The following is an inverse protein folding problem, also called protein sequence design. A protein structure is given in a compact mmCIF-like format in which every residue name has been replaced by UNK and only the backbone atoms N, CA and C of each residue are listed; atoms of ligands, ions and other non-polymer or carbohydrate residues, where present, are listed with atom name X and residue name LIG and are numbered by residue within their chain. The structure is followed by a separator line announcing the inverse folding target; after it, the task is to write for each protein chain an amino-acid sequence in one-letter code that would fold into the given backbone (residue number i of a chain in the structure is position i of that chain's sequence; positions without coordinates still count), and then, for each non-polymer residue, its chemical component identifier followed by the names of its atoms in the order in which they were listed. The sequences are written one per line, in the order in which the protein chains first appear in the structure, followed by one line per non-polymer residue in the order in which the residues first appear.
data_IF_597746788390
#
_entry.id   IF_597746788390
#
_cell.length_a   1.000
_cell.length_b   1.000
_cell.length_c   1.000
_cell.angle_alpha   90.00
_cell.angle_beta   90.00
_cell.angle_gamma   90.00
#
_symmetry.space_group_name_H-M   'P 1'
#
loop_
_entity.id
_entity.type
_entity.pdbx_description
1 polymer ?
#
# COMPACT_ATOMS: atom_id res chain seq x y z
N UNK A 1 -9.75 13.13 -49.88
CA UNK A 1 -11.31 12.17 -49.50
C UNK A 1 -11.12 12.46 -48.06
N UNK A 2 -12.19 13.15 -47.22
CA UNK A 2 -12.87 13.20 -46.24
C UNK A 2 -12.74 11.97 -45.55
N UNK A 3 -12.04 11.65 -44.84
CA UNK A 3 -12.35 10.35 -43.54
C UNK A 3 -13.11 10.64 -42.79
N UNK A 4 -14.38 9.85 -43.02
CA UNK A 4 -15.32 9.79 -42.78
C UNK A 4 -15.48 9.54 -41.18
N UNK A 5 -15.19 11.28 -40.71
CA UNK A 5 -15.02 10.54 -38.98
C UNK A 5 -16.19 9.90 -37.91
N UNK A 6 -17.18 9.60 -37.92
CA UNK A 6 -18.35 8.46 -37.58
C UNK A 6 -17.76 7.43 -37.69
N UNK A 7 -17.17 6.67 -38.75
CA UNK A 7 -16.54 5.49 -39.21
C UNK A 7 -15.48 5.66 -38.06
N UNK A 8 -14.92 6.06 -38.09
CA UNK A 8 -13.16 6.30 -37.42
C UNK A 8 -13.76 6.17 -35.84
N UNK A 9 -15.04 6.92 -35.13
CA UNK A 9 -15.41 7.09 -33.63
C UNK A 9 -16.28 5.80 -33.30
N UNK A 10 -16.35 4.98 -34.85
CA UNK A 10 -17.22 3.57 -34.32
C UNK A 10 -16.13 2.63 -34.18
N UNK A 11 -15.37 2.96 -34.76
CA UNK A 11 -14.19 1.76 -34.78
C UNK A 11 -13.60 2.09 -33.77
N UNK A 12 -13.11 2.99 -33.06
CA UNK A 12 -12.72 3.31 -31.38
C UNK A 12 -13.49 2.93 -30.65
N UNK A 13 -15.16 3.24 -30.70
CA UNK A 13 -15.77 2.49 -29.89
C UNK A 13 -16.12 1.32 -29.71
N UNK A 14 -16.20 0.13 -30.95
CA UNK A 14 -16.14 -1.50 -31.09
C UNK A 14 -14.77 -1.28 -30.48
N UNK A 15 -13.33 -0.89 -30.16
CA UNK A 15 -12.16 -1.29 -29.90
C UNK A 15 -12.63 -1.43 -28.58
N UNK A 16 -12.73 -0.20 -27.67
CA UNK A 16 -12.74 0.37 -26.86
C UNK A 16 -13.94 -0.75 -26.13
N UNK A 17 -15.14 -1.70 -26.92
CA UNK A 17 -15.84 -2.07 -26.34
C UNK A 17 -15.44 -3.68 -26.46
N UNK A 18 -14.26 -4.21 -27.00
CA UNK A 18 -13.52 -5.31 -26.86
C UNK A 18 -12.35 -5.37 -26.09
N UNK A 19 -11.90 -4.36 -26.14
CA UNK A 19 -11.08 -3.99 -24.75
C UNK A 19 -11.50 -4.40 -23.20
N UNK A 20 -12.98 -3.33 -22.78
CA UNK A 20 -13.82 -3.75 -22.05
C UNK A 20 -13.56 -5.06 -21.75
N UNK A 21 -14.36 -5.23 -23.08
CA UNK A 21 -14.86 -7.24 -22.77
C UNK A 21 -13.60 -7.71 -22.08
N UNK A 22 -12.92 -7.99 -23.16
CA UNK A 22 -11.48 -8.70 -22.73
C UNK A 22 -10.85 -8.54 -21.02
N UNK A 23 -10.99 -7.23 -20.73
CA UNK A 23 -10.77 -6.50 -19.64
C UNK A 23 -11.81 -7.41 -18.44
N UNK A 24 -13.02 -7.29 -19.39
CA UNK A 24 -14.20 -8.18 -18.12
C UNK A 24 -13.90 -9.26 -18.35
N UNK A 25 -13.31 -10.06 -19.37
CA UNK A 25 -13.04 -11.23 -19.21
C UNK A 25 -11.64 -11.75 -18.55
N UNK A 26 -10.65 -10.66 -18.61
CA UNK A 26 -9.57 -11.11 -17.18
C UNK A 26 -10.04 -10.75 -16.24
N UNK A 27 -11.19 -9.87 -15.67
CA UNK A 27 -11.78 -9.53 -14.62
C UNK A 27 -12.96 -11.05 -14.06
N UNK A 28 -13.49 -11.88 -15.06
CA UNK A 28 -13.81 -13.27 -15.50
C UNK A 28 -12.90 -14.41 -14.80
N UNK A 29 -11.56 -14.39 -15.16
CA UNK A 29 -10.94 -15.00 -14.99
C UNK A 29 -9.97 -14.71 -13.60
N UNK A 30 -9.63 -13.47 -13.13
CA UNK A 30 -8.98 -13.38 -11.73
C UNK A 30 -10.52 -13.01 -10.78
N UNK A 31 -11.80 -13.33 -10.95
CA UNK A 31 -12.96 -12.86 -10.78
C UNK A 31 -13.69 -14.60 -10.41
N UNK A 32 -12.68 -15.45 -10.64
CA UNK A 32 -13.26 -16.74 -10.41
C UNK A 32 -12.99 -16.87 -8.74
N UNK A 33 -12.02 -15.78 -8.70
CA UNK A 33 -11.73 -15.86 -6.95
C UNK A 33 -11.79 -13.99 -6.19
N UNK A 34 -12.47 -13.18 -7.40
CA UNK A 34 -12.73 -12.28 -6.37
C UNK A 34 -14.12 -12.31 -5.30
N UNK A 35 -13.25 -12.48 -4.17
CA UNK A 35 -14.62 -12.64 -3.05
C UNK A 35 -14.79 -11.09 -3.11
N UNK A 36 -16.07 -10.88 -2.76
CA UNK A 36 -16.69 -9.67 -2.32
C UNK A 36 -16.00 -9.08 -0.54
N UNK A 37 -15.35 -8.73 -0.66
CA UNK A 37 -14.19 -8.29 0.42
C UNK A 37 -14.20 -6.67 1.33
N UNK A 38 -15.06 -7.63 2.43
CA UNK A 38 -14.83 -6.15 3.15
C UNK A 38 -13.86 -5.65 3.36
N UNK A 39 -13.15 -4.12 3.01
CA UNK A 39 -12.46 -3.44 3.70
C UNK A 39 -12.37 -3.92 4.81
N UNK A 40 -10.63 -3.64 5.20
CA UNK A 40 -9.90 -3.95 6.55
C UNK A 40 -10.64 -3.26 7.46
N UNK A 41 -11.15 -1.76 7.79
CA UNK A 41 -11.84 -1.03 8.66
C UNK A 41 -12.58 -1.41 8.85
N UNK A 42 -14.13 -2.26 8.07
CA UNK A 42 -14.92 -3.49 8.86
C UNK A 42 -14.77 -4.51 9.10
N UNK A 43 -13.71 -5.00 9.52
CA UNK A 43 -13.05 -6.30 9.98
C UNK A 43 -13.85 -5.65 11.34
N UNK A 44 -14.31 -6.66 12.17
CA UNK A 44 -14.27 -6.70 14.07
C UNK A 44 -13.59 -7.71 14.33
N UNK A 45 -12.37 -7.47 14.75
CA UNK A 45 -11.53 -8.37 15.77
C UNK A 45 -11.85 -8.23 16.71
N UNK A 46 -11.82 -9.80 17.81
CA UNK A 46 -12.04 -9.33 19.25
C UNK A 46 -11.71 -8.94 20.16
N UNK A 47 -11.68 -8.25 20.96
CA UNK A 47 -11.33 -6.97 22.08
C UNK A 47 -9.54 -7.78 22.41
N UNK A 48 -9.07 -6.64 21.95
CA UNK A 48 -7.75 -6.42 22.16
C UNK A 48 -6.69 -7.29 21.08
N UNK A 49 -7.35 -7.06 19.72
CA UNK A 49 -7.07 -7.41 18.63
C UNK A 49 -6.79 -6.75 17.55
N UNK A 50 -6.04 -6.63 16.57
CA UNK A 50 -6.30 -5.63 15.14
C UNK A 50 -6.54 -6.74 14.20
N UNK A 51 -7.41 -6.55 13.15
CA UNK A 51 -7.68 -7.17 11.71
C UNK A 51 -6.28 -6.65 10.65
N UNK A 52 -5.62 -7.75 10.47
CA UNK A 52 -3.90 -7.48 9.68
C UNK A 52 -4.14 -8.41 8.72
N UNK A 53 -3.22 -7.75 7.19
CA UNK A 53 -2.90 -8.82 6.06
C UNK A 53 -2.05 -9.62 6.76
N UNK A 54 -2.59 -10.99 5.77
CA UNK A 54 -1.35 -12.47 6.04
C UNK A 54 0.40 -11.36 6.01
N UNK A 55 0.39 -10.92 5.07
CA UNK A 55 1.82 -9.88 4.73
C UNK A 55 2.65 -9.19 6.06
N UNK A 56 1.27 -8.07 6.92
CA UNK A 56 1.32 -7.47 8.06
C UNK A 56 1.57 -8.50 8.67
N UNK A 57 1.62 -9.84 8.99
CA UNK A 57 1.31 -10.71 10.15
C UNK A 57 2.66 -11.43 10.40
N UNK A 58 3.48 -11.56 9.35
CA UNK A 58 4.56 -12.61 8.93
C UNK A 58 5.86 -11.18 9.43
N UNK A 59 5.35 -9.70 9.02
CA UNK A 59 6.59 -8.80 9.25
C UNK A 59 6.40 -8.35 10.92
N UNK A 60 5.30 -8.45 11.33
CA UNK A 60 5.12 -8.10 12.71
C UNK A 60 5.63 -9.03 13.87
N UNK A 61 5.38 -10.66 13.24
CA UNK A 61 6.12 -11.58 13.83
C UNK A 61 7.28 -11.77 13.54
N UNK A 62 8.20 -10.86 12.49
CA UNK A 62 9.28 -11.34 12.19
C UNK A 62 10.45 -10.23 12.75
N UNK A 63 9.68 -9.47 13.18
CA UNK A 63 10.24 -8.02 13.80
C UNK A 63 12.04 -8.41 14.67
N UNK A 64 11.69 -9.27 15.46
CA UNK A 64 13.12 -9.78 15.97
C UNK A 64 13.81 -9.99 15.11
N UNK A 65 14.11 -10.70 14.24
CA UNK A 65 14.86 -11.20 13.21
C UNK A 65 15.36 -10.17 12.12
N UNK A 66 14.49 -8.70 11.89
CA UNK A 66 14.73 -7.60 11.85
C UNK A 66 15.48 -6.46 12.09
N UNK A 67 15.82 -6.45 13.18
CA UNK A 67 16.37 -5.53 14.40
C UNK A 67 17.37 -4.88 13.77
N UNK A 68 18.44 -5.79 13.25
CA UNK A 68 19.88 -5.54 12.64
C UNK A 68 18.80 -5.00 11.06
N UNK A 69 19.43 -3.92 10.44
CA UNK A 69 19.50 -3.87 9.20
C UNK A 69 20.51 -5.16 8.56
N UNK A 70 20.01 -5.66 7.29
CA UNK A 70 20.63 -6.35 6.71
C UNK A 70 21.86 -6.01 5.86
N UNK A 71 22.76 -6.17 5.32
CA UNK A 71 23.71 -5.82 4.37
C UNK A 71 23.45 -6.22 3.22
N UNK A 72 22.66 -7.08 2.97
CA UNK A 72 22.21 -7.18 1.53
C UNK A 72 20.75 -7.80 1.47
N UNK A 73 20.02 -7.65 -0.23
CA UNK A 73 19.21 -8.36 -0.10
C UNK A 73 19.19 -9.97 0.32
N UNK A 74 20.38 -10.57 -0.16
CA UNK A 74 20.15 -12.04 -0.05
C UNK A 74 20.09 -12.43 1.37
N UNK A 75 20.73 -11.54 2.19
CA UNK A 75 20.65 -11.93 3.61
C UNK A 75 19.19 -11.58 3.98
N UNK A 76 18.43 -9.59 4.09
CA UNK A 76 17.16 -10.18 4.08
C UNK A 76 16.34 -10.91 3.48
N UNK A 77 16.70 -11.88 2.58
CA UNK A 77 15.85 -12.97 1.48
C UNK A 77 15.80 -14.28 3.02
N UNK A 78 16.68 -14.56 3.10
CA UNK A 78 17.19 -16.00 3.95
C UNK A 78 16.60 -15.34 5.48
N UNK A 79 16.55 -14.46 5.96
CA UNK A 79 15.49 -13.76 7.43
C UNK A 79 14.27 -14.04 7.25
N UNK A 80 13.65 -13.47 5.98
CA UNK A 80 12.43 -13.75 5.82
C UNK A 80 12.13 -15.13 5.48
N UNK A 81 12.73 -16.41 5.01
CA UNK A 81 12.94 -17.31 4.80
C UNK A 81 13.06 -18.46 5.98
N UNK A 82 13.59 -17.88 7.00
CA UNK A 82 13.61 -18.21 8.51
C UNK A 82 12.50 -17.80 8.88
N UNK A 83 11.93 -16.84 9.07
CA UNK A 83 10.85 -16.26 9.72
C UNK A 83 9.65 -17.32 9.14
N UNK A 84 9.34 -17.38 7.71
CA UNK A 84 8.29 -18.33 7.38
C UNK A 84 8.35 -19.57 8.50
N UNK A 85 9.49 -20.17 8.03
CA UNK A 85 9.97 -21.60 8.53
C UNK A 85 9.80 -21.50 9.78
N UNK A 86 9.75 -20.60 10.84
CA UNK A 86 9.23 -20.33 11.97
C UNK A 86 8.09 -19.82 12.52
N UNK A 87 7.52 -19.84 11.55
CA UNK A 87 5.74 -19.21 11.74
C UNK A 87 5.04 -20.74 10.90
N UNK A 88 5.49 -20.71 10.26
CA UNK A 88 4.98 -22.74 10.06
C UNK A 88 5.16 -23.72 10.84
N UNK A 89 6.13 -23.43 11.51
CA UNK A 89 6.71 -24.31 12.88
C UNK A 89 5.67 -23.75 13.94
N UNK A 90 5.51 -22.85 14.49
CA UNK A 90 4.24 -22.92 15.11
C UNK A 90 3.19 -22.97 15.21
N UNK A 91 2.48 -22.58 13.85
CA UNK A 91 1.22 -22.97 13.24
C UNK A 91 0.85 -24.59 13.46
N UNK A 92 1.85 -25.42 13.17
CA UNK A 92 1.52 -26.81 12.91
C UNK A 92 2.07 -27.11 14.43
N UNK A 93 2.14 -26.52 15.31
CA UNK A 93 2.32 -26.59 16.98
C UNK A 93 0.63 -26.35 17.30
N UNK A 94 0.44 -25.25 16.68
CA UNK A 94 -0.99 -25.38 17.38
C UNK A 94 -2.08 -25.94 16.85
N UNK A 95 -1.75 -26.22 15.72
CA UNK A 95 -2.28 -27.34 15.08
C UNK A 95 -2.47 -29.02 15.63
N UNK A 96 -1.61 -29.05 16.11
CA UNK A 96 -0.99 -30.46 16.90
C UNK A 96 -0.90 -31.10 15.65
N UNK A 97 -0.27 -30.90 14.21
CA UNK A 97 0.10 -31.60 13.51
C UNK A 97 1.39 -31.87 13.48
N UNK A 98 1.99 -33.39 13.98
CA UNK A 98 2.95 -33.74 14.43
C UNK A 98 3.83 -33.99 12.98
N UNK A 99 3.71 -34.72 12.14
CA UNK A 99 4.41 -34.55 10.83
C UNK A 99 4.69 -33.25 10.69
N UNK A 100 4.35 -31.78 10.23
CA UNK A 100 4.34 -30.86 9.69
C UNK A 100 5.70 -30.31 10.72
N UNK A 101 5.33 -30.49 11.75
CA UNK A 101 6.00 -29.54 13.29
C UNK A 101 7.60 -30.34 12.85
N UNK A 102 7.57 -31.72 12.59
CA UNK A 102 8.85 -32.26 12.67
C UNK A 102 9.72 -31.75 11.54
N UNK A 103 8.90 -31.25 10.09
CA UNK A 103 9.48 -31.26 9.07
C UNK A 103 9.89 -29.60 9.21
N UNK A 104 9.14 -29.37 9.72
CA UNK A 104 9.42 -27.53 9.83
C UNK A 104 10.22 -27.08 11.26
N UNK A 105 10.47 -28.02 11.91
CA UNK A 105 11.75 -27.86 12.92
C UNK A 105 13.17 -28.75 12.24
N UNK A 106 13.14 -29.15 11.76
CA UNK A 106 14.39 -29.42 11.32
C UNK A 106 14.59 -28.28 10.01
N UNK A 107 13.65 -27.67 9.06
CA UNK A 107 13.67 -26.58 8.63
C UNK A 107 14.45 -25.08 9.08
N UNK A 108 13.45 -24.72 10.37
CA UNK A 108 14.07 -23.96 11.38
C UNK A 108 15.33 -24.26 12.04
N UNK A 109 15.60 -25.08 12.43
CA UNK A 109 17.08 -25.47 13.13
C UNK A 109 18.06 -24.94 11.64
N UNK A 110 18.09 -25.59 10.51
CA UNK A 110 18.87 -25.54 9.46
C UNK A 110 19.29 -23.84 9.66
N UNK A 111 17.86 -23.53 8.88
CA UNK A 111 17.62 -21.65 8.67
C UNK A 111 18.31 -20.69 9.95
N UNK A 112 18.38 -21.05 10.99
CA UNK A 112 18.60 -20.69 12.57
C UNK A 112 19.92 -20.79 12.09
N UNK A 113 20.72 -21.67 11.82
CA UNK A 113 22.45 -21.93 12.03
C UNK A 113 22.62 -21.22 11.08
N UNK A 114 22.38 -20.93 9.65
CA UNK A 114 22.47 -20.14 8.77
C UNK A 114 22.50 -18.84 8.94
N UNK A 115 21.30 -18.33 9.07
CA UNK A 115 21.14 -16.92 9.10
C UNK A 115 21.48 -16.48 10.76
N UNK A 116 22.07 -16.81 11.62
CA UNK A 116 22.11 -16.01 12.80
C UNK A 116 23.23 -16.65 13.80
N UNK A 117 24.01 -17.82 13.25
CA UNK A 117 24.96 -18.20 13.41
C UNK A 117 25.23 -18.57 15.48
N UNK A 118 24.40 -19.09 15.73
CA UNK A 118 23.58 -19.65 17.33
C UNK A 118 24.27 -20.96 17.34
N UNK A 119 25.12 -20.98 18.62
CA UNK A 119 24.64 -22.18 19.19
C UNK A 119 23.63 -23.05 19.05
N UNK A 120 23.88 -24.48 19.54
CA UNK A 120 22.76 -25.28 19.81
C UNK A 120 21.89 -25.09 20.65
N UNK A 121 22.39 -24.33 21.69
CA UNK A 121 21.50 -23.96 22.89
C UNK A 121 20.58 -22.59 22.70
N UNK A 122 21.27 -21.75 22.65
CA UNK A 122 21.17 -20.30 21.60
C UNK A 122 20.07 -20.63 20.54
N UNK A 123 20.45 -21.96 19.46
CA UNK A 123 18.94 -21.79 19.06
C UNK A 123 17.91 -22.34 19.25
N UNK A 124 17.98 -23.47 19.57
CA UNK A 124 16.90 -23.80 20.26
C UNK A 124 15.76 -23.08 21.24
N UNK A 125 16.56 -22.57 22.11
CA UNK A 125 16.15 -21.27 22.99
C UNK A 125 15.37 -20.36 21.82
N UNK A 126 15.81 -19.68 21.07
CA UNK A 126 15.31 -18.68 20.17
C UNK A 126 14.20 -19.24 19.56
N UNK A 127 14.06 -20.04 18.99
CA UNK A 127 12.99 -21.28 18.24
C UNK A 127 11.88 -21.39 19.09
N UNK A 128 12.23 -21.59 20.56
CA UNK A 128 10.80 -21.74 21.49
C UNK A 128 10.17 -20.43 21.22
N UNK A 129 10.92 -19.39 22.15
CA UNK A 129 10.70 -17.62 21.81
C UNK A 129 9.87 -17.27 20.68
N UNK A 130 10.25 -17.70 19.60
CA UNK A 130 9.89 -17.44 18.29
C UNK A 130 8.63 -18.23 17.82
N UNK A 131 8.33 -19.16 18.75
CA UNK A 131 7.10 -20.09 18.45
C UNK A 131 5.70 -19.27 19.81
N UNK A 132 6.93 -19.46 21.40
CA UNK A 132 5.65 -18.41 22.00
C UNK A 132 5.17 -17.34 21.56
N UNK A 133 5.73 -16.28 20.86
CA UNK A 133 5.81 -15.05 20.49
C UNK A 133 4.60 -15.35 19.58
N UNK A 134 4.61 -16.04 18.42
CA UNK A 134 3.28 -16.61 17.25
C UNK A 134 2.35 -16.76 17.81
N UNK A 135 2.19 -17.75 19.46
CA UNK A 135 1.07 -18.14 19.50
C UNK A 135 0.86 -16.91 20.12
N UNK A 136 0.96 -15.89 20.87
CA UNK A 136 0.83 -14.96 21.83
C UNK A 136 0.36 -13.88 20.66
N UNK A 137 0.71 -13.39 19.24
CA UNK A 137 0.55 -12.65 18.57
C UNK A 137 -0.74 -13.00 17.62
N UNK A 138 -0.86 -14.37 17.45
CA UNK A 138 -1.60 -15.29 16.48
C UNK A 138 -2.35 -16.45 16.91
N UNK A 139 -3.17 -15.83 18.03
CA UNK A 139 -3.49 -17.28 18.84
C UNK A 139 -5.01 -18.27 17.79
N UNK A 140 -4.70 -19.42 17.33
CA UNK A 140 -5.53 -20.26 16.93
C UNK A 140 -6.98 -20.01 17.06
N UNK A 141 -7.30 -20.42 18.18
CA UNK A 141 -8.72 -19.81 18.49
C UNK A 141 -9.68 -18.17 18.63
N UNK A 142 -9.16 -17.48 18.28
CA UNK A 142 -9.01 -16.29 17.74
C UNK A 142 -9.26 -15.72 16.41
N UNK A 143 -8.61 -16.69 15.41
CA UNK A 143 -8.48 -16.58 13.65
C UNK A 143 -9.75 -16.23 13.61
N UNK A 144 -9.65 -15.43 12.46
CA UNK A 144 -11.25 -15.41 11.72
C UNK A 144 -11.42 -16.67 10.95
N UNK A 145 -12.80 -17.09 11.16
CA UNK A 145 -13.12 -18.38 9.65
C UNK A 145 -12.32 -18.90 8.93
N UNK A 146 -11.95 -19.49 7.87
CA UNK A 146 -12.03 -19.89 6.98
C UNK A 146 -12.84 -19.80 6.00
N UNK A 147 -12.99 -18.98 4.66
CA UNK A 147 -11.49 -18.21 3.66
C UNK A 147 -12.06 -16.54 4.65
N UNK A 148 -10.26 -16.63 5.02
CA UNK A 148 -10.31 -15.23 5.46
C UNK A 148 -8.74 -14.96 4.83
N UNK A 149 -8.69 -13.44 4.27
CA UNK A 149 -7.78 -13.03 3.57
C UNK A 149 -6.75 -12.04 5.01
N UNK A 150 -7.42 -12.08 5.90
CA UNK A 150 -7.12 -11.03 7.52
C UNK A 150 -6.61 -12.24 8.37
N UNK A 151 -6.30 -11.19 9.34
CA UNK A 151 -5.42 -12.21 10.78
C UNK A 151 -5.77 -11.61 11.66
N UNK A 152 -6.36 -12.07 12.84
CA UNK A 152 -6.25 -11.17 13.95
C UNK A 152 -5.10 -11.03 14.80
N UNK A 153 -4.53 -9.98 14.82
CA UNK A 153 -3.23 -9.79 15.56
C UNK A 153 -3.22 -9.50 17.03
N UNK A 154 -3.26 -9.60 18.23
CA UNK A 154 -3.21 -9.18 19.40
C UNK A 154 -2.40 -7.81 19.98
N UNK A 155 -3.26 -6.76 20.35
CA UNK A 155 -2.31 -5.63 20.47
C UNK A 155 -1.94 -5.65 21.42
N UNK A 156 -0.02 -5.12 20.60
CA UNK A 156 0.61 -5.38 22.63
C UNK A 156 0.59 -3.85 22.70
N UNK A 157 -0.03 -2.71 22.12
CA UNK A 157 0.23 -1.35 22.48
C UNK A 157 -0.97 -1.04 21.87
N UNK A 158 -1.67 0.02 22.77
CA UNK A 158 -2.76 0.71 22.47
C UNK A 158 -2.17 2.46 22.33
N UNK A 159 -2.85 2.97 21.07
CA UNK A 159 -2.22 4.55 20.63
C UNK A 159 -3.26 5.34 20.72
N UNK A 160 -3.04 6.73 21.53
CA UNK A 160 -3.67 7.86 21.87
C UNK A 160 -3.08 8.41 20.18
N UNK A 161 -4.29 8.60 19.09
CA UNK A 161 -4.22 9.16 17.65
C UNK A 161 -5.07 9.92 17.55
N UNK A 162 -4.44 11.64 18.09
CA UNK A 162 -5.15 13.47 17.40
C UNK A 162 -5.02 13.36 15.98
N UNK A 163 -5.78 14.50 15.94
CA UNK A 163 -6.07 14.82 14.95
C UNK A 163 -4.16 15.14 14.13
N UNK A 164 -4.33 15.44 12.78
CA UNK A 164 -2.97 15.73 12.28
C UNK A 164 -3.10 17.67 12.19
N UNK A 165 -1.95 18.09 13.14
CA UNK A 165 -1.76 19.38 13.16
C UNK A 165 -0.87 20.43 12.09
N UNK A 166 -2.66 20.72 11.51
CA UNK A 166 -1.77 21.39 10.80
C UNK A 166 -1.57 22.63 10.15
N UNK A 167 -1.00 23.23 11.59
CA UNK A 167 -0.46 24.31 12.04
C UNK A 167 1.55 23.56 11.96
N UNK A 168 1.61 22.80 11.05
CA UNK A 168 2.62 21.91 10.83
C UNK A 168 3.06 22.46 9.29
N UNK A 169 1.85 22.63 8.81
CA UNK A 169 2.07 22.60 7.42
C UNK A 169 2.12 24.49 7.11
N UNK A 170 3.45 25.16 6.84
CA UNK A 170 4.00 26.32 6.33
C UNK A 170 5.19 26.32 5.37
N UNK A 171 4.37 27.29 3.95
CA UNK A 171 5.52 27.54 3.34
C UNK A 171 6.18 28.96 4.00
N UNK A 172 7.12 29.03 3.18
CA UNK A 172 7.73 30.73 3.15
C UNK A 172 7.44 31.29 2.21
N UNK A 173 7.33 30.80 0.85
CA UNK A 173 6.77 31.56 -0.01
C UNK A 173 5.56 30.38 -1.00
N UNK A 174 4.23 31.19 -0.90
CA UNK A 174 3.27 30.73 -1.19
C UNK A 174 2.72 31.10 -2.66
N UNK A 175 4.00 31.79 -3.30
CA UNK A 175 3.50 31.65 -5.23
C UNK A 175 4.12 30.35 -5.91
N UNK A 176 2.50 30.34 -6.62
CA UNK A 176 3.26 28.73 -7.63
C UNK A 176 4.53 28.53 -8.19
N UNK A 177 5.40 27.70 -7.82
CA UNK A 177 7.12 27.76 -8.97
C UNK A 177 6.29 27.03 -9.95
N UNK A 178 7.32 27.83 -11.07
CA UNK A 178 6.75 27.24 -12.39
C UNK A 178 7.60 26.14 -13.08
N UNK A 179 6.98 25.31 -13.57
CA UNK A 179 7.46 24.31 -13.87
C UNK A 179 8.80 24.39 -14.82
N UNK A 180 10.14 23.32 -14.42
CA UNK A 180 11.11 23.38 -14.90
C UNK A 180 11.27 22.19 -15.83
N UNK A 181 12.22 21.38 -16.61
CA UNK A 181 12.18 20.69 -17.53
C UNK A 181 12.27 19.04 -17.06
N UNK A 182 12.44 18.56 -15.39
CA UNK A 182 12.27 17.74 -14.51
C UNK A 182 10.91 17.84 -14.64
N UNK A 183 10.19 18.35 -14.25
CA UNK A 183 8.45 18.72 -13.90
C UNK A 183 7.89 18.12 -15.58
N UNK A 184 8.41 19.32 -16.37
CA UNK A 184 7.66 18.74 -17.59
C UNK A 184 7.46 17.10 -18.03
N UNK A 185 8.80 16.70 -17.98
CA UNK A 185 9.16 14.89 -18.12
C UNK A 185 8.08 14.22 -17.63
N UNK A 186 7.89 14.49 -16.00
CA UNK A 186 6.63 14.05 -15.13
C UNK A 186 5.62 14.45 -15.90
N UNK A 187 5.27 15.78 -15.98
CA UNK A 187 4.08 15.74 -16.39
C UNK A 187 3.71 15.23 -17.88
N UNK A 188 4.74 15.11 -18.88
CA UNK A 188 4.19 14.36 -20.25
C UNK A 188 4.26 12.87 -19.63
N UNK A 189 5.19 12.05 -18.78
CA UNK A 189 5.18 11.07 -18.75
C UNK A 189 3.72 10.23 -18.31
N UNK A 190 3.17 11.40 -17.59
CA UNK A 190 1.48 11.17 -16.32
C UNK A 190 0.84 11.13 -17.82
N UNK A 191 0.80 12.26 -19.02
CA UNK A 191 -0.61 11.91 -20.20
C UNK A 191 -0.01 11.01 -20.47
N UNK A 192 1.15 10.73 -20.91
CA UNK A 192 1.09 9.21 -22.19
C UNK A 192 0.53 7.83 -21.18
N UNK A 193 0.75 7.68 -19.49
CA UNK A 193 0.25 6.82 -18.84
C UNK A 193 -1.44 7.07 -19.05
N UNK A 194 -1.92 8.22 -18.72
CA UNK A 194 -3.41 8.65 -18.74
C UNK A 194 -3.80 8.05 -20.14
N UNK A 195 -2.91 8.17 -21.61
CA UNK A 195 -3.45 7.69 -22.52
C UNK A 195 -3.77 6.03 -22.61
N UNK A 196 -2.48 5.53 -22.36
CA UNK A 196 -2.67 3.66 -21.81
C UNK A 196 -3.53 3.42 -21.35
N UNK A 197 -4.50 4.07 -19.83
CA UNK A 197 -5.62 4.06 -19.00
C UNK A 197 -6.77 4.23 -20.26
N UNK A 198 -6.74 5.41 -20.91
CA UNK A 198 -8.51 5.31 -21.74
C UNK A 198 -7.71 4.04 -22.84
N UNK A 199 -6.92 4.51 -23.42
CA UNK A 199 -6.84 3.28 -24.55
C UNK A 199 -7.37 1.72 -24.23
N UNK A 200 -6.81 1.68 -22.62
CA UNK A 200 -7.27 -0.25 -22.06
C UNK A 200 -5.90 -0.99 -22.59
N UNK A 201 -4.70 -0.13 -22.55
CA UNK A 201 -3.56 -0.68 -22.90
C UNK A 201 -3.40 -1.90 -21.98
N UNK A 202 -2.68 -3.15 -21.63
CA UNK A 202 -2.28 -4.32 -20.97
C UNK A 202 -1.58 -3.44 -20.07
N UNK A 203 -1.29 -4.37 -18.79
CA UNK A 203 -0.25 -3.54 -17.85
C UNK A 203 1.03 -3.59 -18.00
N UNK A 204 1.43 -4.78 -18.56
CA UNK A 204 3.03 -5.05 -18.41
C UNK A 204 3.49 -4.02 -19.86
N UNK A 205 2.18 -3.50 -20.66
CA UNK A 205 2.83 -2.06 -21.95
C UNK A 205 3.40 -0.89 -21.20
N UNK A 206 2.91 -0.71 -20.13
CA UNK A 206 3.03 1.02 -19.26
C UNK A 206 3.92 0.48 -18.19
N UNK A 207 3.44 -0.94 -17.35
CA UNK A 207 4.39 -0.80 -15.71
C UNK A 207 5.78 -0.08 -16.03
N UNK A 208 6.61 -0.30 -16.48
CA UNK A 208 7.75 0.75 -16.97
C UNK A 208 7.91 1.99 -16.64
N UNK A 209 6.67 2.24 -17.19
CA UNK A 209 6.52 3.53 -17.13
C UNK A 209 5.42 4.06 -15.83
N UNK A 210 4.59 3.57 -15.38
CA UNK A 210 4.13 3.67 -14.14
C UNK A 210 5.18 3.63 -13.01
N UNK A 211 5.83 2.62 -13.21
CA UNK A 211 7.71 2.46 -11.65
C UNK A 211 8.34 4.10 -12.25
N UNK A 212 8.36 4.29 -13.29
CA UNK A 212 9.19 5.80 -13.44
C UNK A 212 8.94 6.71 -12.72
N UNK A 213 7.31 7.12 -13.13
CA UNK A 213 6.35 8.08 -12.54
C UNK A 213 6.29 7.87 -10.88
N UNK A 214 6.75 7.07 -10.28
CA UNK A 214 6.54 6.80 -8.70
C UNK A 214 7.79 7.22 -8.38
N UNK A 215 8.71 6.96 -9.07
CA UNK A 215 9.88 7.56 -8.64
C UNK A 215 9.89 9.10 -8.60
N UNK A 216 9.62 9.52 -10.02
CA UNK A 216 10.08 10.75 -10.10
C UNK A 216 9.04 11.61 -9.14
N UNK A 217 7.57 11.19 -9.22
CA UNK A 217 6.94 12.03 -8.23
C UNK A 217 7.00 12.47 -6.66
N UNK A 218 7.81 11.36 -6.52
CA UNK A 218 8.66 11.34 -5.11
C UNK A 218 9.60 12.36 -4.97
N UNK A 219 10.44 12.18 -6.00
CA UNK A 219 12.17 12.77 -5.92
C UNK A 219 11.52 14.42 -6.36
N UNK A 220 10.29 14.64 -7.46
CA UNK A 220 10.26 16.08 -7.76
C UNK A 220 8.82 16.85 -7.06
N UNK A 221 8.07 15.88 -6.04
CA UNK A 221 6.92 16.58 -5.30
C UNK A 221 8.36 17.08 -3.90
N UNK A 222 9.36 15.99 -3.39
CA UNK A 222 10.20 16.23 -2.05
C UNK A 222 10.52 17.77 -2.89
N UNK A 223 11.37 18.01 -3.76
CA UNK A 223 11.93 18.88 -4.29
C UNK A 223 11.28 20.23 -4.54
N UNK A 224 9.69 20.12 -4.54
CA UNK A 224 8.69 21.23 -4.92
C UNK A 224 8.61 21.93 -3.26
N UNK A 225 8.25 20.68 -2.09
CA UNK A 225 8.00 21.06 -0.55
C UNK A 225 9.42 21.79 -0.61
N UNK A 226 11.04 21.49 -0.77
CA UNK A 226 11.81 22.11 -0.23
C UNK A 226 12.12 23.58 -0.73
N UNK A 227 11.31 23.50 -2.24
CA UNK A 227 12.02 24.93 -2.96
C UNK A 227 10.84 26.00 -2.32
N UNK A 228 10.02 25.43 -1.81
CA UNK A 228 8.81 26.37 -1.63
C UNK A 228 8.76 26.99 0.04
N UNK A 229 10.36 26.56 0.76
CA UNK A 229 10.63 26.40 2.03
C UNK A 229 9.78 25.78 2.77
N UNK A 230 8.91 25.03 3.57
CA UNK A 230 8.03 23.58 3.57
C UNK A 230 8.88 23.77 5.24
N UNK A 231 8.24 23.94 6.02
CA UNK A 231 8.75 24.14 7.44
C UNK A 231 9.07 22.58 8.92
N UNK A 232 8.40 22.11 7.65
CA UNK A 232 8.53 20.44 8.37
C UNK A 232 8.86 19.40 7.49
N UNK A 233 9.00 18.21 7.89
CA UNK A 233 10.24 17.38 7.46
C UNK A 233 9.60 16.79 5.84
N UNK A 234 10.21 17.07 4.92
CA UNK A 234 9.73 16.77 3.89
C UNK A 234 9.40 15.10 3.31
N UNK A 235 9.98 14.46 4.36
CA UNK A 235 10.39 13.14 3.80
C UNK A 235 9.13 12.33 4.40
N UNK A 236 8.67 12.80 5.39
CA UNK A 236 7.24 12.12 6.00
C UNK A 236 6.43 12.67 5.07
N UNK A 237 6.07 12.93 4.33
CA UNK A 237 4.84 14.09 3.26
C UNK A 237 5.95 12.60 1.54
N UNK A 238 6.77 12.90 1.13
CA UNK A 238 6.98 12.88 -0.47
C UNK A 238 6.50 11.05 -0.31
N UNK A 239 7.02 10.23 0.43
CA UNK A 239 6.81 8.81 -0.04
C UNK A 239 4.91 8.12 -0.10
N UNK A 240 4.01 9.46 0.41
CA UNK A 240 3.27 9.52 0.46
C UNK A 240 2.29 9.05 -0.66
N UNK A 241 2.77 10.07 -1.79
CA UNK A 241 2.06 9.53 -3.08
C UNK A 241 2.43 8.49 -4.05
N UNK A 242 3.70 7.90 -3.10
CA UNK A 242 3.95 6.94 -4.54
C UNK A 242 3.10 5.77 -3.85
N UNK A 243 2.71 5.50 -2.78
CA UNK A 243 1.72 4.32 -2.44
C UNK A 243 0.32 4.42 -3.09
N UNK A 244 -0.05 5.74 -3.18
CA UNK A 244 -1.10 6.13 -3.47
C UNK A 244 -1.23 5.87 -5.47
N UNK A 245 -0.25 6.42 -6.03
CA UNK A 245 -0.33 6.25 -7.48
C UNK A 245 0.26 4.54 -7.62
N UNK A 246 0.70 3.62 -6.68
CA UNK A 246 1.01 2.69 -7.06
C UNK A 246 -0.64 1.80 -7.22
N UNK A 247 -1.70 2.37 -6.04
CA UNK A 247 -3.09 2.21 -5.85
C UNK A 247 -3.60 2.31 -7.17
N UNK A 248 -3.48 3.02 -7.90
CA UNK A 248 -4.19 4.20 -8.84
C UNK A 248 -4.19 3.20 -10.27
N UNK A 249 -2.80 3.01 -10.51
CA UNK A 249 -2.33 2.90 -11.73
C UNK A 249 -1.94 1.23 -11.85
N UNK A 250 -1.58 0.72 -10.62
CA UNK A 250 -0.86 -0.82 -10.41
C UNK A 250 -1.77 -1.88 -9.71
N UNK A 251 -3.29 -1.52 -9.34
CA UNK A 251 -4.36 -1.81 -8.53
C UNK A 251 -5.57 -1.88 -9.83
N UNK A 252 -6.22 -3.30 -9.61
CA UNK A 252 -7.01 -3.29 -10.37
C UNK A 252 -8.20 -2.51 -10.50
N UNK A 253 -9.20 -1.55 -11.08
CA UNK A 253 -9.98 -0.95 -10.87
C UNK A 253 -10.98 -1.32 -11.87
N UNK A 254 -12.32 -1.43 -11.50
CA UNK A 254 -13.40 -1.73 -12.56
C UNK A 254 -13.55 -1.10 -13.46
N UNK A 255 -13.57 0.78 -12.89
CA UNK A 255 -13.60 1.98 -13.75
C UNK A 255 -12.47 2.58 -14.58
N UNK A 256 -12.53 3.18 -15.04
CA UNK A 256 -11.21 4.00 -15.64
C UNK A 256 -10.99 5.16 -14.37
N UNK A 257 -9.61 4.72 -13.72
CA UNK A 257 -9.29 6.08 -12.69
C UNK A 257 -7.90 6.27 -13.36
N UNK A 258 -8.00 7.91 -13.38
CA UNK A 258 -6.96 8.22 -13.96
C UNK A 258 -6.27 9.52 -12.42
N UNK A 259 -5.28 9.93 -12.46
CA UNK A 259 -4.49 10.91 -10.87
C UNK A 259 -5.34 11.92 -11.18
N UNK A 260 -5.97 12.61 -12.28
CA UNK A 260 -6.11 14.11 -12.05
C UNK A 260 -7.82 13.99 -11.85
N UNK A 261 -8.93 12.84 -11.95
CA UNK A 261 -9.85 12.14 -11.76
C UNK A 261 -10.27 10.79 -11.22
N UNK A 262 -10.07 10.85 -10.22
CA UNK A 262 -10.20 9.60 -9.13
C UNK A 262 -11.53 9.81 -8.48
N UNK A 263 -12.71 9.41 -8.73
CA UNK A 263 -14.26 9.02 -8.02
C UNK A 263 -13.89 8.82 -6.70
N UNK A 264 -14.75 9.66 -5.55
CA UNK A 264 -14.75 9.36 -4.74
C UNK A 264 -14.91 7.98 -3.58
N UNK A 265 -15.52 6.80 -4.69
CA UNK A 265 -15.19 5.57 -3.91
C UNK A 265 -14.19 4.75 -3.92
N UNK A 266 -12.64 5.39 -4.61
CA UNK A 266 -11.88 4.62 -4.75
C UNK A 266 -10.82 5.75 -3.78
N UNK A 267 -10.97 6.85 -3.41
CA UNK A 267 -10.85 7.80 -2.32
C UNK A 267 -10.94 6.49 -0.93
N UNK A 268 -12.18 6.44 -0.92
CA UNK A 268 -12.70 5.66 0.15
C UNK A 268 -12.11 4.16 0.37
N UNK A 269 -11.73 3.26 -0.70
CA UNK A 269 -10.90 2.05 -0.79
C UNK A 269 -9.92 2.08 -0.55
N UNK A 270 -9.07 3.12 -0.96
CA UNK A 270 -7.80 3.46 -0.90
C UNK A 270 -7.65 3.52 0.94
N UNK A 271 -7.81 4.57 1.52
CA UNK A 271 -7.64 4.76 3.15
C UNK A 271 -8.94 3.65 3.78
N UNK A 272 -10.06 3.11 3.91
CA UNK A 272 -10.43 2.27 4.30
C UNK A 272 -9.64 0.95 4.18
N UNK A 273 -9.29 0.18 2.94
CA UNK A 273 -8.27 -1.10 2.57
C UNK A 273 -7.26 -0.96 2.28
N UNK A 274 -7.00 0.05 1.24
CA UNK A 274 -5.69 -0.53 0.66
C UNK A 274 -4.00 0.25 1.44
N UNK A 275 -4.01 1.65 1.92
CA UNK A 275 -3.50 1.70 2.58
C UNK A 275 -3.15 1.11 3.85
N UNK A 276 -4.07 0.95 4.79
CA UNK A 276 -4.18 -0.21 5.91
C UNK A 276 -3.43 -1.60 5.63
N UNK A 277 -3.76 -1.90 4.73
CA UNK A 277 -3.29 -3.28 4.40
C UNK A 277 -2.09 -3.69 3.89
N UNK A 278 -1.98 -2.37 2.94
CA UNK A 278 -0.09 -2.35 2.32
C UNK A 278 0.40 -2.02 2.62
N UNK A 279 0.40 -1.00 4.10
CA UNK A 279 1.93 -0.20 4.03
C UNK A 279 2.23 -0.42 5.74
N UNK A 280 3.08 -0.98 6.19
CA UNK A 280 3.78 -1.14 7.62
C UNK A 280 4.35 0.28 8.33
N UNK A 281 3.73 0.61 9.52
CA UNK A 281 3.99 2.15 9.48
C UNK A 281 3.80 2.17 11.16
N UNK A 282 4.71 3.02 11.87
CA UNK A 282 3.49 3.02 13.09
C UNK A 282 2.01 4.03 12.80
N UNK A 283 0.76 3.72 13.63
CA UNK A 283 0.13 4.15 14.11
C UNK A 283 -0.27 5.76 13.64
N UNK A 284 0.23 6.37 14.02
CA UNK A 284 0.87 7.71 14.11
C UNK A 284 1.53 8.59 12.98
N UNK A 285 1.66 7.34 12.07
CA UNK A 285 2.33 7.99 10.69
C UNK A 285 1.19 8.13 9.57
N UNK A 286 0.04 7.29 9.89
CA UNK A 286 -0.67 7.22 8.59
C UNK A 286 -1.08 8.65 8.67
N UNK A 287 -1.65 9.28 9.56
CA UNK A 287 -2.18 10.84 10.05
C UNK A 287 -1.26 11.70 8.43
N UNK A 288 -0.04 11.32 8.08
CA UNK A 288 0.76 12.25 7.13
C UNK A 288 0.05 11.70 5.60
N UNK A 289 -0.76 10.49 5.42
CA UNK A 289 -1.76 10.35 4.19
C UNK A 289 -2.36 11.33 3.64
N UNK A 290 -3.35 12.01 4.20
CA UNK A 290 -4.26 12.81 3.80
C UNK A 290 -3.73 14.46 3.60
N UNK A 291 -2.76 15.15 4.48
CA UNK A 291 -2.36 16.10 3.83
C UNK A 291 -1.43 16.07 2.84
N UNK A 292 -0.95 14.76 2.78
CA UNK A 292 0.70 14.71 2.02
C UNK A 292 0.00 14.81 0.48
N UNK A 293 -1.28 13.77 0.05
CA UNK A 293 -2.14 13.94 -0.73
C UNK A 293 -2.54 15.07 -1.54
N UNK A 294 -3.26 16.24 -0.72
CA UNK A 294 -3.48 17.67 -0.75
C UNK A 294 -2.27 18.51 -1.50
N UNK A 295 -1.09 18.61 -0.36
CA UNK A 295 -0.28 19.08 -1.42
C UNK A 295 0.60 18.25 -2.57
N UNK A 296 0.69 17.16 -2.73
CA UNK A 296 0.93 16.59 -3.87
C UNK A 296 0.06 16.85 -5.01
N UNK A 297 -1.24 16.95 -4.63
CA UNK A 297 -2.37 17.10 -5.86
C UNK A 297 -2.26 18.94 -6.25
N UNK A 298 -1.62 19.94 -4.95
CA UNK A 298 -1.60 21.37 -5.57
C UNK A 298 0.13 21.20 -6.40
N UNK A 299 0.30 20.40 -6.22
CA UNK A 299 2.21 20.28 -6.98
C UNK A 299 1.53 20.13 -8.05
N UNK A 300 0.79 19.44 -8.44
CA UNK A 300 0.37 18.77 -9.81
C UNK A 300 -0.37 19.85 -10.66
N UNK A 301 -1.16 20.44 -9.63
CA UNK A 301 -1.46 21.72 -10.46
C UNK A 301 -0.71 22.63 -11.20
N UNK A 302 0.00 23.11 -10.03
CA UNK A 302 1.45 24.02 -10.02
C UNK A 302 2.16 23.82 -11.58
N UNK A 303 2.36 22.18 -11.40
CA UNK A 303 3.14 21.70 -13.04
C UNK A 303 2.13 21.94 -13.89
N UNK A 304 1.27 22.10 -14.30
CA UNK A 304 0.31 22.42 -15.08
C UNK A 304 -0.67 20.99 -15.25
N UNK A 305 -0.27 19.97 -14.70
CA UNK A 305 -0.94 18.50 -15.26
C UNK A 305 -2.51 18.25 -14.82
N UNK A 306 -3.06 19.34 -13.92
CA UNK A 306 -4.44 19.54 -13.42
C UNK A 306 -4.91 21.17 -13.46
N UNK A 307 -6.75 21.12 -14.13
CA UNK A 307 -7.21 22.42 -14.03
C UNK A 307 -7.46 22.57 -12.47
N UNK A 308 -8.01 23.89 -12.32
CA UNK A 308 -8.19 24.71 -10.91
C UNK A 308 -9.19 23.69 -10.84
N UNK A 309 -10.50 23.39 -11.43
CA UNK A 309 -11.87 22.50 -11.15
C UNK A 309 -10.88 21.27 -10.55
N UNK A 310 -10.27 20.27 -11.60
CA UNK A 310 -10.05 19.12 -11.33
C UNK A 310 -9.52 18.92 -9.98
N UNK A 311 -8.61 19.93 -9.47
CA UNK A 311 -7.66 19.96 -8.45
C UNK A 311 -9.14 20.24 -6.87
N UNK A 312 -9.49 21.51 -7.15
CA UNK A 312 -10.83 21.43 -6.39
C UNK A 312 -11.75 20.55 -5.45
N UNK A 313 -12.24 19.60 -6.69
CA UNK A 313 -12.80 17.90 -6.62
C UNK A 313 -11.99 17.35 -5.57
N UNK A 314 -10.93 17.40 -6.07
CA UNK A 314 -10.14 16.04 -5.46
C UNK A 314 -9.62 16.34 -4.36
N UNK A 315 -9.15 17.82 -3.98
CA UNK A 315 -9.45 18.72 -2.57
C UNK A 315 -10.39 17.99 -1.97
N UNK A 316 -11.85 18.77 -2.14
CA UNK A 316 -12.77 18.18 -1.41
C UNK A 316 -13.16 17.06 -0.95
N UNK A 317 -12.81 16.16 -1.92
CA UNK A 317 -12.93 14.87 -1.61
C UNK A 317 -12.05 14.34 -0.47
N UNK A 318 -10.74 14.79 -0.95
CA UNK A 318 -9.67 13.95 0.56
C UNK A 318 -10.55 15.06 1.81
N UNK A 319 -10.53 16.36 1.68
CA UNK A 319 -11.33 17.06 2.78
C UNK A 319 -12.48 16.42 3.61
N UNK A 320 -13.53 15.68 2.51
CA UNK A 320 -14.15 14.96 3.09
C UNK A 320 -13.84 13.33 4.03
N UNK A 321 -12.98 13.15 3.25
CA UNK A 321 -12.24 11.56 3.47
C UNK A 321 -11.83 11.73 5.34
N UNK A 322 -11.09 12.37 5.11
CA UNK A 322 -9.91 12.49 6.19
C UNK A 322 -11.01 12.41 8.21
N UNK A 323 -11.88 13.04 7.57
CA UNK A 323 -11.98 13.20 9.25
C UNK A 323 -12.83 11.77 9.60
N UNK A 324 -12.81 10.75 8.76
CA UNK A 324 -13.84 9.58 8.46
C UNK A 324 -12.65 8.80 8.83
N UNK A 325 -11.35 8.93 8.08
CA UNK A 325 -9.93 8.02 8.25
C UNK A 325 -9.53 7.86 9.83
N UNK A 326 -9.49 9.41 10.45
CA UNK A 326 -8.77 9.82 11.44
C UNK A 326 -9.67 8.64 12.54
N UNK A 327 -10.78 8.82 12.91
CA UNK A 327 -12.31 7.54 13.18
C UNK A 327 -12.08 5.94 13.23
N UNK A 328 -11.37 5.80 11.81
CA UNK A 328 -10.83 4.37 11.46
C UNK A 328 -9.98 4.16 12.50
N UNK A 329 -8.58 5.06 12.16
CA UNK A 329 -7.26 5.19 13.05
C UNK A 329 -7.21 4.77 14.08
N UNK A 330 -8.46 5.91 15.18
CA UNK A 330 -8.79 5.73 16.44
C UNK A 330 -9.40 4.48 16.65
N UNK A 331 -10.61 4.06 16.18
CA UNK A 331 -11.15 2.72 15.97
C UNK A 331 -10.35 1.13 16.54
N UNK A 332 -9.68 1.30 15.29
CA UNK A 332 -8.33 0.31 15.22
C UNK A 332 -7.32 0.03 16.31
N UNK A 333 -6.94 1.49 16.62
CA UNK A 333 -5.39 1.60 16.96
C UNK A 333 -5.45 1.88 19.02
N UNK A 334 -7.03 2.46 18.99
CA UNK A 334 -6.93 2.50 20.38
C UNK A 334 -6.96 1.50 21.29
#
# INVERSE_FOLDING_TARGET
MKKNKIEIMKRQAKARAKVRQKRKTRLDKASARIFERPPISHMEPPKGFIAISSSQALMEYAKPLMEKNAESLEELNRRMELASSLWNLAVSRQKSDQPEYSRWMESAKAGAGKVLNLDSEERDRYIREMIERQIHLFPEEMQPEPPSMFMYMRKEVSYLIPPFDYGRIHFQADAAIPPDEEDRCLIGKIGELDDHIRQGSDYGTFEALALSIEEDSVKLFKKWLIDKGFQDNPEEYAHCPEIYITFIYRYLHDDLVLLKSVPAQYLIEFFEDFLLRKVICKPTEFLYWPPSLKLFYRFLHEKGYMSSQETDVLLGGLDAMEPHFLEILQKRYH
#
